data_IF_123556486771
#
_entry.id   IF_123556486771
#
_cell.length_a   1.000
_cell.length_b   1.000
_cell.length_c   1.000
_cell.angle_alpha   90.00
_cell.angle_beta   90.00
_cell.angle_gamma   90.00
#
_symmetry.space_group_name_H-M   'P 1'
#
loop_
_entity.id
_entity.type
_entity.pdbx_description
1 polymer ?
#
# COMPACT_ATOMS: atom_id res chain seq x y z
N UNK A 1 -16.06 15.29 -7.74
CA UNK A 1 -14.82 15.50 -8.56
C UNK A 1 -14.00 14.30 -7.92
N UNK A 2 -13.40 13.58 -8.52
CA UNK A 2 -12.33 12.21 -8.54
C UNK A 2 -10.97 13.23 -7.63
N UNK A 3 -10.77 13.43 -6.30
CA UNK A 3 -9.27 14.09 -5.96
C UNK A 3 -8.07 13.50 -6.35
N UNK A 4 -7.57 13.78 -7.08
CA UNK A 4 -5.66 13.48 -7.89
C UNK A 4 -5.02 13.13 -6.60
N UNK A 5 -4.28 12.00 -6.83
CA UNK A 5 -3.45 11.15 -5.87
C UNK A 5 -2.52 12.72 -5.33
N UNK A 6 -2.46 13.21 -5.65
CA UNK A 6 -1.61 14.87 -5.55
C UNK A 6 -2.41 15.36 -4.40
N UNK A 7 -3.16 15.63 -4.95
CA UNK A 7 -4.56 16.96 -3.77
C UNK A 7 -4.17 16.41 -2.82
N UNK A 8 -4.75 14.60 -2.65
CA UNK A 8 -5.28 14.01 -1.56
C UNK A 8 -3.98 13.99 -0.99
N UNK A 9 -2.81 13.74 -1.26
CA UNK A 9 -1.57 13.94 -0.41
C UNK A 9 -1.18 15.67 0.14
N UNK A 10 -1.50 16.14 -0.55
CA UNK A 10 -1.09 17.63 0.11
C UNK A 10 -1.94 18.21 1.12
N UNK A 11 -3.14 17.33 0.74
CA UNK A 11 -4.82 17.77 1.99
C UNK A 11 -4.19 16.70 3.76
N UNK A 12 -3.60 15.72 3.11
CA UNK A 12 -3.21 14.60 4.00
C UNK A 12 -1.92 15.18 4.77
N UNK A 13 -1.03 15.93 4.25
CA UNK A 13 0.32 16.95 4.94
C UNK A 13 0.34 18.22 5.40
N UNK A 14 -1.10 18.55 5.21
CA UNK A 14 -1.02 20.19 5.44
C UNK A 14 -0.78 20.52 6.96
N UNK A 15 0.48 20.81 7.03
CA UNK A 15 0.96 21.60 8.40
C UNK A 15 2.06 20.33 9.03
N UNK A 16 2.02 19.32 8.29
CA UNK A 16 2.93 18.26 8.75
C UNK A 16 4.49 18.48 7.89
N UNK A 17 5.23 18.75 9.45
CA UNK A 17 6.70 19.06 9.15
C UNK A 17 7.48 18.26 9.28
N UNK A 18 7.16 17.03 10.58
CA UNK A 18 7.82 16.27 11.08
C UNK A 18 6.97 14.92 11.37
N UNK A 19 7.87 13.94 11.24
CA UNK A 19 7.23 12.46 12.04
C UNK A 19 7.31 12.63 13.41
N UNK A 20 6.59 12.76 14.06
CA UNK A 20 7.01 12.60 15.51
C UNK A 20 5.97 10.66 16.05
N UNK A 21 7.37 9.68 15.70
CA UNK A 21 6.04 8.57 15.11
C UNK A 21 6.72 7.91 16.83
N UNK A 22 6.04 7.01 17.49
CA UNK A 22 6.45 6.36 19.01
C UNK A 22 7.28 5.45 18.49
N UNK A 23 8.50 4.82 19.39
CA UNK A 23 9.67 4.14 19.43
C UNK A 23 8.75 2.73 19.28
N UNK A 24 8.25 2.45 20.34
CA UNK A 24 8.06 1.37 20.96
C UNK A 24 6.49 0.26 19.54
N UNK A 25 6.28 1.04 19.17
CA UNK A 25 5.32 0.55 17.43
C UNK A 25 6.29 -0.14 16.54
N UNK A 26 6.49 -1.31 16.70
CA UNK A 26 7.15 -1.75 14.81
C UNK A 26 5.87 -2.02 14.04
N UNK A 27 5.69 -1.19 12.99
CA UNK A 27 5.36 -1.08 11.96
C UNK A 27 5.58 -2.38 11.34
N UNK A 28 4.43 -2.75 9.81
CA UNK A 28 4.59 -3.38 8.82
C UNK A 28 4.64 -2.75 8.00
N UNK A 29 5.80 -3.29 6.71
CA UNK A 29 5.73 -2.75 5.43
C UNK A 29 3.99 -2.97 4.68
N UNK A 30 3.58 -1.63 3.99
CA UNK A 30 2.61 -1.81 3.41
C UNK A 30 2.73 -1.84 1.77
N UNK A 31 2.17 -3.17 1.04
CA UNK A 31 2.52 -3.35 -0.20
C UNK A 31 1.50 -2.54 -0.69
N UNK A 32 1.44 -1.82 -2.04
CA UNK A 32 0.54 -0.78 -2.96
C UNK A 32 0.31 -1.70 -3.99
N UNK A 33 -0.75 -2.17 -4.54
CA UNK A 33 -1.12 -2.41 -5.97
C UNK A 33 -2.32 -1.80 -6.91
N UNK A 34 -2.77 -1.28 -5.81
CA UNK A 34 -4.34 -0.36 -6.52
C UNK A 34 -3.57 0.79 -7.40
N UNK A 35 -4.65 1.32 -8.76
CA UNK A 35 -3.76 2.71 -9.08
C UNK A 35 -4.28 3.78 -8.47
N UNK A 36 -5.23 3.52 -7.43
CA UNK A 36 -5.56 4.95 -6.93
C UNK A 36 -4.35 5.09 -5.41
N UNK A 37 -4.24 3.80 -4.90
CA UNK A 37 -3.19 3.71 -4.00
C UNK A 37 -1.76 4.42 -4.49
N UNK A 38 -1.64 5.48 -2.85
CA UNK A 38 -0.76 6.29 -3.20
C UNK A 38 0.68 6.51 -1.61
N UNK A 39 1.46 6.34 -1.23
CA UNK A 39 2.24 6.51 -0.25
C UNK A 39 1.92 7.86 0.34
N UNK A 40 1.75 7.60 1.86
CA UNK A 40 1.67 8.88 2.76
C UNK A 40 3.24 9.15 3.24
N UNK A 41 3.39 8.31 3.65
CA UNK A 41 4.45 8.31 5.18
C UNK A 41 5.42 7.35 4.44
N UNK A 42 6.91 7.18 4.27
CA UNK A 42 8.18 6.66 3.25
C UNK A 42 9.22 6.76 4.26
N UNK A 43 9.64 5.72 5.30
CA UNK A 43 10.76 5.62 5.65
C UNK A 43 12.02 6.15 4.78
N UNK A 44 13.18 6.23 5.41
CA UNK A 44 15.16 5.81 4.56
C UNK A 44 14.91 5.05 3.52
N UNK A 45 14.71 3.71 4.07
CA UNK A 45 14.30 2.78 2.93
C UNK A 45 13.46 2.53 2.11
N UNK A 46 12.49 3.41 2.38
CA UNK A 46 11.74 3.36 0.79
C UNK A 46 10.38 2.45 1.09
N UNK A 47 10.18 2.05 2.22
CA UNK A 47 9.28 1.41 2.78
C UNK A 47 8.06 2.34 3.03
N UNK A 48 6.69 1.67 2.50
CA UNK A 48 5.88 2.54 3.04
C UNK A 48 5.06 1.69 4.50
N UNK A 49 4.84 3.00 5.53
CA UNK A 49 4.26 2.84 6.54
C UNK A 49 2.69 3.37 6.72
N UNK A 50 2.43 4.50 5.86
CA UNK A 50 1.23 4.52 5.54
C UNK A 50 0.80 5.36 4.35
N UNK A 51 -0.22 4.57 3.80
CA UNK A 51 -1.04 4.85 2.68
C UNK A 51 -2.14 4.94 2.31
N UNK A 52 -2.97 5.72 1.12
CA UNK A 52 -4.37 6.15 0.85
C UNK A 52 -4.27 5.62 -0.17
N UNK A 53 -5.81 5.63 -0.13
CA UNK A 53 -6.53 4.95 -1.46
C UNK A 53 -7.71 5.70 -1.58
N UNK A 54 -8.90 5.10 -2.75
CA UNK A 54 -10.34 5.19 -3.01
C UNK A 54 -10.80 4.26 -3.57
N UNK A 55 -11.65 3.76 -2.66
CA UNK A 55 -12.93 2.42 -3.46
C UNK A 55 -14.47 2.84 -3.33
N UNK A 56 -14.92 2.93 -4.61
CA UNK A 56 -16.10 3.53 -4.97
C UNK A 56 -16.08 5.05 -4.64
N UNK A 57 -16.71 5.57 -3.93
CA UNK A 57 -17.02 6.69 -3.71
C UNK A 57 -16.27 7.12 -2.07
N UNK A 58 -15.89 6.15 -1.61
CA UNK A 58 -14.96 5.94 -0.17
C UNK A 58 -13.78 6.46 -0.49
N UNK A 59 -13.48 6.53 0.85
CA UNK A 59 -11.84 6.91 0.96
C UNK A 59 -10.91 6.02 1.74
N UNK A 60 -9.82 5.65 1.75
CA UNK A 60 -8.84 4.76 3.20
C UNK A 60 -7.71 5.72 3.12
N UNK A 61 -7.22 5.73 4.78
CA UNK A 61 -6.06 5.94 5.26
C UNK A 61 -5.22 4.51 6.09
N UNK A 62 -4.66 4.11 5.57
CA UNK A 62 -3.95 2.38 6.10
C UNK A 62 -2.20 2.84 6.74
N UNK A 63 -2.68 2.82 8.07
CA UNK A 63 -1.39 2.93 8.74
C UNK A 63 -0.90 1.74 9.14
N UNK A 64 0.54 1.21 9.29
CA UNK A 64 1.19 0.04 9.27
C UNK A 64 1.26 -0.44 11.20
N UNK A 65 0.85 0.49 11.68
CA UNK A 65 0.53 0.01 13.00
C UNK A 65 -0.38 0.88 13.54
N UNK A 66 -1.23 -0.03 14.57
CA UNK A 66 -2.36 0.79 15.16
C UNK A 66 -1.97 1.81 16.16
N UNK A 67 -0.58 1.64 16.76
CA UNK A 67 -0.06 2.93 18.14
C UNK A 67 -0.40 4.15 17.15
N UNK A 68 0.29 4.18 15.71
CA UNK A 68 0.61 5.51 15.56
C UNK A 68 -0.83 6.20 15.24
N UNK A 69 -1.66 5.31 15.40
CA UNK A 69 -3.31 6.35 15.79
C UNK A 69 -3.61 6.50 16.85
N UNK A 70 -3.24 6.44 18.19
CA UNK A 70 -2.92 6.24 19.69
C UNK A 70 -1.85 7.48 19.95
N UNK A 71 -0.94 8.29 18.77
CA UNK A 71 -0.21 9.06 19.51
C UNK A 71 -0.33 10.49 19.05
N UNK A 72 -0.37 11.24 20.63
CA UNK A 72 -0.60 12.87 20.42
C UNK A 72 0.52 13.34 19.43
N UNK A 73 1.71 13.04 19.36
CA UNK A 73 2.51 13.63 18.45
C UNK A 73 2.37 13.29 16.78
N UNK A 74 1.38 12.63 16.59
CA UNK A 74 0.89 12.97 15.00
C UNK A 74 -0.69 13.38 14.78
N UNK A 75 -0.86 14.05 16.07
CA UNK A 75 -2.47 14.73 16.09
C UNK A 75 -2.67 15.17 14.55
N UNK A 76 -1.81 16.50 14.03
CA UNK A 76 -1.81 17.18 13.09
C UNK A 76 -2.10 16.10 11.90
N UNK A 77 -0.93 15.26 11.48
CA UNK A 77 -1.72 14.19 10.57
C UNK A 77 -3.39 13.09 10.63
N UNK A 78 -3.45 13.19 11.78
CA UNK A 78 -4.28 12.22 12.26
C UNK A 78 -5.66 13.16 12.07
N UNK A 79 -6.09 14.44 11.98
CA UNK A 79 -6.59 15.45 11.97
C UNK A 79 -6.94 15.98 10.60
N UNK A 80 -5.93 16.21 9.64
CA UNK A 80 -6.08 15.96 8.25
C UNK A 80 -6.54 14.71 7.68
N UNK A 81 -5.96 13.40 8.26
CA UNK A 81 -6.69 12.29 7.69
C UNK A 81 -8.02 11.89 8.23
N UNK A 82 -9.14 12.26 9.06
CA UNK A 82 -9.81 12.57 9.45
C UNK A 82 -11.23 13.50 8.71
N UNK A 83 -10.45 14.39 8.75
CA UNK A 83 -11.26 15.60 7.69
C UNK A 83 -10.76 15.28 6.14
N UNK A 84 -9.51 14.26 5.78
CA UNK A 84 -9.99 14.24 4.62
C UNK A 84 -10.74 12.55 4.08
N UNK A 85 -11.06 11.95 5.22
CA UNK A 85 -11.57 10.65 5.09
C UNK A 85 -13.33 11.12 5.10
N UNK A 86 -13.93 12.12 6.27
CA UNK A 86 -15.02 12.75 6.39
C UNK A 86 -15.79 13.12 4.71
N UNK A 87 -16.64 12.82 4.24
CA UNK A 87 -17.16 13.15 3.16
C UNK A 87 -18.25 14.49 3.37
N UNK A 88 -19.02 14.88 4.38
CA UNK A 88 -19.47 15.71 5.03
C UNK A 88 -19.43 16.43 6.27
N UNK A 89 -18.86 17.89 5.60
CA UNK A 89 -18.15 18.22 7.51
C UNK A 89 -19.11 18.62 8.03
N UNK A 90 -18.89 18.27 9.30
CA UNK A 90 -19.50 18.30 10.69
C UNK A 90 -20.14 16.97 10.98
N UNK A 91 -19.90 15.68 10.21
CA UNK A 91 -20.59 14.50 10.96
C UNK A 91 -19.44 14.19 12.23
N UNK A 92 -19.96 13.18 12.93
CA UNK A 92 -18.96 12.79 13.75
C UNK A 92 -18.19 11.51 13.46
N UNK A 93 -16.89 11.58 14.02
CA UNK A 93 -16.05 10.73 13.47
C UNK A 93 -16.37 9.28 14.64
N UNK A 94 -16.56 8.06 13.77
CA UNK A 94 -16.65 7.23 14.39
C UNK A 94 -15.44 6.68 14.78
N UNK A 95 -15.25 5.77 16.49
CA UNK A 95 -14.02 5.37 16.75
C UNK A 95 -14.16 3.81 17.31
N UNK A 96 -14.29 3.19 16.95
CA UNK A 96 -13.83 1.61 17.37
C UNK A 96 -13.30 1.81 18.97
N UNK A 97 -13.71 1.00 19.87
CA UNK A 97 -13.43 0.84 21.20
C UNK A 97 -11.33 0.42 21.57
N UNK A 98 -10.71 0.19 20.41
CA UNK A 98 -9.95 -0.36 20.32
C UNK A 98 -9.10 0.92 19.67
N UNK A 99 -9.06 1.74 19.71
CA UNK A 99 -8.66 3.31 19.49
C UNK A 99 -9.27 3.87 20.11
N UNK A 100 -9.53 3.98 21.13
CA UNK A 100 -10.20 5.05 22.24
C UNK A 100 -9.39 5.97 22.39
N UNK A 101 -8.19 6.43 22.28
CA UNK A 101 -7.61 7.20 22.34
C UNK A 101 -7.61 7.99 21.23
N UNK A 102 -7.68 7.53 20.25
CA UNK A 102 -7.84 8.51 18.95
C UNK A 102 -8.95 9.63 19.64
N UNK A 103 -9.58 9.08 19.43
CA UNK A 103 -11.11 9.92 19.98
C UNK A 103 -10.95 11.13 21.11
N UNK A 104 -10.01 11.32 22.15
CA UNK A 104 -9.80 12.07 23.05
C UNK A 104 -8.50 12.79 22.30
N UNK A 105 -7.65 12.40 21.05
CA UNK A 105 -6.69 13.41 20.35
C UNK A 105 -8.08 14.02 19.62
N UNK A 106 -8.84 13.55 18.79
CA UNK A 106 -9.27 14.64 18.04
C UNK A 106 -10.73 15.41 18.72
N UNK A 107 -10.87 14.68 19.65
CA UNK A 107 -11.94 15.96 20.57
C UNK A 107 -10.99 16.91 21.14
N UNK A 108 -9.71 16.53 21.49
CA UNK A 108 -8.74 17.86 22.03
C UNK A 108 -8.56 18.85 21.07
N UNK A 109 -8.77 18.55 19.84
CA UNK A 109 -8.55 19.24 18.86
C UNK A 109 -9.98 20.27 18.18
N UNK A 110 -11.08 19.75 19.22
CA UNK A 110 -12.53 20.04 18.62
C UNK A 110 -12.95 19.37 17.63
N UNK A 111 -12.55 18.11 16.99
CA UNK A 111 -13.67 17.23 16.27
C UNK A 111 -14.14 16.68 17.21
N UNK A 112 -15.84 16.37 16.23
CA UNK A 112 -16.03 15.76 16.73
C UNK A 112 -16.57 13.96 17.05
N UNK A 113 -15.94 13.32 17.97
CA UNK A 113 -15.87 11.65 17.66
C UNK A 113 -16.79 11.42 19.03
N UNK A 114 -17.07 10.23 18.36
CA UNK A 114 -17.87 9.15 19.19
C UNK A 114 -17.24 7.87 18.96
N UNK A 115 -16.79 7.05 20.39
CA UNK A 115 -16.79 5.75 20.66
C UNK A 115 -17.88 4.65 20.36
N UNK A 116 -17.75 4.26 19.60
CA UNK A 116 -18.55 3.01 19.38
C UNK A 116 -18.09 1.81 18.50
N UNK A 117 -18.69 0.53 18.76
CA UNK A 117 -18.21 -0.72 17.97
C UNK A 117 -18.50 -1.01 16.78
N UNK A 118 -19.35 -0.35 16.19
CA UNK A 118 -19.74 -0.23 14.91
C UNK A 118 -19.41 0.64 13.91
N UNK A 119 -19.80 0.37 12.82
CA UNK A 119 -19.67 2.01 12.20
C UNK A 119 -21.37 2.50 12.16
N UNK A 120 -21.28 4.48 12.38
CA UNK A 120 -22.85 4.60 12.10
C UNK A 120 -23.91 4.22 10.61
N UNK A 121 -25.15 4.77 11.16
CA UNK A 121 -25.53 4.42 9.23
C UNK A 121 -25.22 5.53 8.68
N UNK A 122 -24.62 6.92 9.25
CA UNK A 122 -24.74 8.26 8.48
C UNK A 122 -23.21 7.83 7.27
N UNK A 123 -23.18 8.35 6.74
CA UNK A 123 -21.87 8.02 5.96
C UNK A 123 -20.99 9.32 6.88
N UNK A 124 -19.75 8.77 7.58
CA UNK A 124 -18.84 9.55 7.83
C UNK A 124 -17.95 8.90 7.88
N UNK A 125 -16.86 9.35 8.62
CA UNK A 125 -15.30 8.48 8.91
C UNK A 125 -15.68 7.50 9.96
N UNK A 126 -15.01 6.36 9.84
CA UNK A 126 -14.58 4.99 11.49
C UNK A 126 -13.76 4.86 11.20
N UNK A 127 -13.18 4.85 12.33
CA UNK A 127 -11.58 4.19 12.54
C UNK A 127 -11.25 3.37 13.46
N UNK A 128 -10.86 2.19 13.20
CA UNK A 128 -10.32 1.06 13.64
C UNK A 128 -9.22 0.18 13.73
N UNK A 129 -9.05 -0.49 13.92
CA UNK A 129 -7.41 -1.76 14.41
C UNK A 129 -7.53 -2.16 13.35
N UNK A 130 -6.43 -3.21 12.73
CA UNK A 130 -6.71 -3.86 11.57
C UNK A 130 -6.96 -5.38 11.84
N UNK A 131 -7.39 -5.69 13.25
CA UNK A 131 -7.56 -7.12 13.72
C UNK A 131 -8.72 -7.46 13.72
N UNK A 132 -9.99 -7.19 13.58
CA UNK A 132 -11.53 -7.96 14.16
C UNK A 132 -11.43 -8.37 12.27
N UNK A 133 -11.94 -9.13 11.76
CA UNK A 133 -12.97 -9.51 10.73
C UNK A 133 -14.54 -9.34 10.59
N UNK A 134 -14.64 -9.35 12.04
CA UNK A 134 -16.11 -9.39 12.28
C UNK A 134 -16.93 -8.63 11.58
N UNK A 135 -16.94 -7.08 10.98
CA UNK A 135 -17.15 -6.30 10.30
C UNK A 135 -16.77 -5.87 8.75
N UNK A 136 -16.15 -6.96 8.14
CA UNK A 136 -15.48 -6.63 6.79
C UNK A 136 -16.36 -6.44 5.84
N UNK A 137 -17.78 -6.74 5.63
CA UNK A 137 -18.43 -6.65 4.67
C UNK A 137 -19.44 -5.26 5.16
N UNK A 138 -19.31 -4.89 6.58
CA UNK A 138 -19.66 -3.29 6.66
C UNK A 138 -19.09 -2.21 6.22
N UNK A 139 -17.62 -2.79 6.64
CA UNK A 139 -16.89 -1.89 6.61
C UNK A 139 -16.34 -1.39 4.40
N UNK A 140 -16.54 -2.41 4.25
CA UNK A 140 -16.19 -2.23 2.50
C UNK A 140 -17.11 -1.78 2.08
N UNK A 141 -18.70 -2.38 2.28
CA UNK A 141 -19.66 -1.53 1.91
C UNK A 141 -20.02 0.18 2.70
N UNK A 142 -19.50 0.19 3.61
CA UNK A 142 -19.66 1.96 3.64
C UNK A 142 -18.76 2.93 3.03
N UNK A 143 -17.46 2.20 3.12
CA UNK A 143 -16.16 2.68 1.95
C UNK A 143 -17.15 2.86 0.43
N UNK A 144 -17.71 1.81 -0.12
CA UNK A 144 -18.12 1.72 -1.45
C UNK A 144 -19.23 2.60 -1.42
N UNK A 145 -20.16 3.83 -0.85
CA UNK A 145 -20.85 4.18 -0.70
C UNK A 145 -20.41 5.31 -0.55
N UNK A 146 -19.26 5.48 -0.03
CA UNK A 146 -18.61 6.54 0.08
C UNK A 146 -18.22 7.25 1.73
N UNK A 147 -18.17 6.42 2.57
CA UNK A 147 -17.51 6.53 3.72
C UNK A 147 -16.48 6.78 3.83
N UNK A 148 -15.64 7.04 4.78
CA UNK A 148 -14.15 6.83 4.93
C UNK A 148 -13.37 5.96 5.97
N UNK A 149 -12.31 5.09 5.85
CA UNK A 149 -11.70 4.08 7.34
C UNK A 149 -10.80 4.75 7.40
N UNK A 150 -10.24 4.98 8.19
CA UNK A 150 -9.37 4.95 9.03
C UNK A 150 -8.74 3.75 9.80
N UNK A 151 -7.52 2.88 9.36
CA UNK A 151 -7.41 1.48 10.12
C UNK A 151 -6.06 1.60 10.06
N UNK A 152 -5.59 0.48 11.36
CA UNK A 152 -4.15 0.57 11.61
C UNK A 152 -3.99 -0.50 12.44
N UNK A 153 -3.02 -1.48 11.86
CA UNK A 153 -2.35 -2.08 12.56
C UNK A 153 -1.24 -3.35 12.10
N UNK A 154 -0.40 -4.39 12.44
CA UNK A 154 0.46 -5.01 11.71
C UNK A 154 0.07 -6.05 11.41
N UNK A 155 0.79 -6.81 10.55
CA UNK A 155 0.24 -8.28 10.22
C UNK A 155 1.82 -8.98 10.80
N UNK A 156 3.27 -8.87 11.01
CA UNK A 156 4.15 -9.73 11.47
C UNK A 156 3.98 -10.50 12.56
N UNK A 157 3.15 -9.99 13.84
CA UNK A 157 3.04 -10.42 14.88
C UNK A 157 1.55 -11.69 14.55
N UNK A 158 0.65 -10.70 13.87
CA UNK A 158 -0.94 -12.01 13.27
C UNK A 158 0.09 -13.19 12.18
N UNK A 159 1.15 -12.72 11.78
CA UNK A 159 1.95 -14.07 11.28
C UNK A 159 2.67 -14.58 11.99
N UNK A 160 3.38 -14.33 12.98
CA UNK A 160 3.80 -15.26 14.35
C UNK A 160 3.09 -16.38 14.62
N UNK A 161 1.85 -16.02 14.66
CA UNK A 161 1.02 -16.86 15.37
C UNK A 161 -0.33 -18.09 14.75
N UNK A 162 -0.17 -17.25 13.22
CA UNK A 162 -1.31 -18.20 11.85
C UNK A 162 -0.71 -18.23 10.87
N UNK A 163 0.86 -18.27 10.26
CA UNK A 163 1.63 -18.59 9.09
C UNK A 163 1.99 -17.12 8.36
N UNK A 164 2.86 -16.99 8.07
CA UNK A 164 3.26 -16.12 6.53
C UNK A 164 2.64 -16.04 5.75
N UNK A 165 2.07 -17.44 5.03
CA UNK A 165 1.66 -17.79 3.83
C UNK A 165 0.02 -17.25 3.77
N UNK A 166 -0.69 -16.83 5.02
CA UNK A 166 -1.56 -16.43 5.10
C UNK A 166 -1.92 -14.92 5.08
N UNK A 167 -1.28 -14.10 5.53
CA UNK A 167 -0.85 -12.80 5.60
C UNK A 167 -2.26 -12.23 4.67
N UNK A 168 -1.63 -12.07 3.42
CA UNK A 168 -2.59 -11.52 2.53
C UNK A 168 -4.13 -11.93 2.00
N UNK A 169 -3.96 -13.32 2.55
CA UNK A 169 -6.09 -13.66 2.19
C UNK A 169 -6.33 -13.83 3.76
N UNK A 170 -5.77 -14.22 4.82
CA UNK A 170 -6.13 -14.26 5.81
C UNK A 170 -6.49 -12.85 6.99
N UNK A 171 -5.11 -12.25 7.03
CA UNK A 171 -5.41 -11.23 7.85
C UNK A 171 -5.76 -10.18 7.86
N UNK A 172 -7.15 -10.07 9.04
CA UNK A 172 -8.15 -9.23 9.15
C UNK A 172 -8.30 -7.68 8.60
N UNK A 173 -6.80 -6.90 8.57
CA UNK A 173 -6.98 -5.61 7.89
C UNK A 173 -6.87 -6.09 6.06
N UNK A 174 -6.07 -7.08 5.64
CA UNK A 174 -6.01 -7.14 4.22
C UNK A 174 -7.54 -7.95 3.74
N UNK A 175 -8.05 -8.72 4.24
CA UNK A 175 -9.38 -8.76 4.17
C UNK A 175 -10.43 -7.40 3.63
N UNK A 176 -10.28 -6.43 4.32
CA UNK A 176 -11.20 -4.90 4.08
C UNK A 176 -10.07 -4.51 3.45
N UNK A 177 -8.36 -4.07 3.24
CA UNK A 177 -7.81 -3.40 2.69
C UNK A 177 -7.50 -3.48 1.47
N UNK A 178 -7.31 -4.69 0.60
CA UNK A 178 -7.81 -5.14 -0.04
C UNK A 178 -8.03 -4.79 -1.32
N UNK A 179 -8.84 -4.28 -1.22
CA UNK A 179 -10.11 -3.78 -2.33
C UNK A 179 -9.27 -2.55 -2.68
N UNK A 180 -9.13 -1.94 -1.94
CA UNK A 180 -7.98 -0.70 -2.64
C UNK A 180 -6.92 -0.21 -2.86
N UNK A 181 -6.28 -1.89 -2.70
CA UNK A 181 -5.17 -1.75 -3.31
C UNK A 181 -3.85 -2.18 -2.41
N UNK A 182 -4.47 -2.26 -0.90
CA UNK A 182 -3.16 -1.94 -0.10
C UNK A 182 -3.10 -2.97 0.62
N UNK A 183 -2.21 -3.94 1.15
CA UNK A 183 -1.62 -4.60 2.02
C UNK A 183 -0.76 -4.80 3.14
N UNK A 184 -1.21 -5.22 4.51
CA UNK A 184 -0.17 -5.38 5.43
C UNK A 184 0.73 -6.25 4.91
N UNK A 185 2.27 -6.51 4.77
CA UNK A 185 2.67 -7.43 4.67
C UNK A 185 3.79 -7.77 6.06
N UNK A 186 3.82 -8.95 5.88
CA UNK A 186 4.64 -9.60 7.38
C UNK A 186 6.45 -9.33 7.52
N UNK A 187 6.60 -8.36 6.79
CA UNK A 187 7.74 -7.40 6.84
C UNK A 187 8.13 -6.45 8.24
N UNK A 188 8.51 -6.29 8.88
CA UNK A 188 9.03 -4.89 9.89
C UNK A 188 9.32 -4.14 8.95
N UNK A 189 8.60 -2.78 9.23
CA UNK A 189 8.98 -1.79 8.43
C UNK A 189 10.22 -0.82 9.72
N UNK A 190 11.56 -0.79 9.10
CA UNK A 190 12.13 -0.40 9.67
C UNK A 190 11.99 1.08 9.94
N UNK A 191 12.18 1.92 11.34
CA UNK A 191 11.78 2.57 12.45
C UNK A 191 13.68 3.79 12.32
N UNK A 192 14.15 3.39 11.51
CA UNK A 192 14.84 4.71 10.93
C UNK A 192 14.33 6.16 10.67
N UNK A 193 15.37 6.98 9.67
CA UNK A 193 14.80 8.31 9.62
C UNK A 193 13.82 8.65 8.87
N UNK A 194 12.53 9.12 9.29
CA UNK A 194 10.99 9.09 8.49
C UNK A 194 11.58 10.69 7.95
N UNK A 195 11.13 10.54 6.35
CA UNK A 195 11.33 11.42 5.56
C UNK A 195 9.65 12.20 5.60
N UNK A 196 9.77 13.38 5.75
CA UNK A 196 8.21 14.08 5.14
C UNK A 196 8.87 14.18 3.61
N UNK A 197 7.96 13.73 2.95
CA UNK A 197 8.09 14.45 1.50
C UNK A 197 6.90 15.80 1.39
N UNK A 198 7.63 17.01 1.16
CA UNK A 198 6.91 18.22 0.54
C UNK A 198 6.26 17.99 -0.86
N UNK A 199 6.24 17.03 -1.40
CA UNK A 199 6.01 17.03 -2.86
C UNK A 199 4.74 15.20 -2.89
N UNK A 200 3.64 15.28 -3.55
CA UNK A 200 2.80 14.00 -3.86
C UNK A 200 3.75 12.82 -4.80
N UNK A 201 3.29 11.97 -4.81
CA UNK A 201 4.08 10.88 -4.85
C UNK A 201 3.91 11.12 -6.77
N UNK A 202 4.94 11.03 -7.73
CA UNK A 202 5.37 11.28 -9.48
C UNK A 202 5.46 10.34 -9.73
N UNK A 203 3.71 10.00 -10.27
CA UNK A 203 3.19 8.75 -10.79
C UNK A 203 3.51 7.31 -10.09
N UNK A 204 2.91 6.42 -10.45
CA UNK A 204 2.56 5.01 -9.71
C UNK A 204 3.92 4.34 -9.04
N UNK A 205 4.07 4.33 -7.90
CA UNK A 205 5.67 3.98 -7.11
C UNK A 205 5.72 2.45 -7.76
N UNK A 206 6.54 2.02 -8.61
CA UNK A 206 7.19 1.00 -9.07
C UNK A 206 8.07 0.22 -7.83
N UNK A 207 7.24 -1.01 -6.83
CA UNK A 207 8.12 -1.03 -5.81
C UNK A 207 9.47 -2.09 -6.72
N UNK A 208 10.66 -1.44 -6.43
CA UNK A 208 12.15 -2.31 -6.65
C UNK A 208 12.35 -2.95 -6.11
N UNK A 209 12.22 -4.68 -6.21
CA UNK A 209 12.73 -5.31 -5.45
C UNK A 209 13.89 -5.75 -5.16
N UNK A 210 14.41 -5.64 -3.83
CA UNK A 210 15.38 -5.55 -3.34
C UNK A 210 15.83 -6.96 -2.82
N UNK A 211 16.44 -7.74 -3.60
CA UNK A 211 17.32 -8.86 -2.98
C UNK A 211 18.42 -8.70 -2.02
N UNK A 212 18.62 -9.32 -1.15
CA UNK A 212 19.74 -9.26 -0.24
C UNK A 212 20.64 -10.22 -0.74
N UNK A 213 21.80 -9.92 -1.51
CA UNK A 213 22.58 -10.78 -2.06
C UNK A 213 23.96 -11.08 -0.81
N UNK A 214 24.08 -11.99 -0.17
CA UNK A 214 25.36 -12.63 0.84
C UNK A 214 25.99 -12.82 -0.52
N UNK A 215 27.29 -12.02 0.82
CA UNK A 215 28.86 -12.13 0.21
C UNK A 215 29.13 -10.47 -0.61
N UNK A 216 29.82 -9.86 -0.03
CA UNK A 216 30.74 -9.05 0.10
C UNK A 216 30.87 -8.30 -1.36
N UNK A 217 30.91 -6.82 -0.59
CA UNK A 217 32.09 -5.52 -0.77
C UNK A 217 31.82 -5.50 -2.52
N UNK A 218 31.00 -4.41 -2.90
CA UNK A 218 30.97 -3.72 -3.66
C UNK A 218 30.24 -2.02 -3.74
N UNK A 219 31.03 -0.75 -3.42
CA UNK A 219 30.25 0.43 -3.58
C UNK A 219 29.53 0.31 -4.37
N UNK A 220 28.06 1.28 -3.90
CA UNK A 220 26.86 1.46 -4.88
C UNK A 220 27.24 2.58 -5.89
N UNK A 221 27.36 2.10 -7.35
CA UNK A 221 27.17 3.03 -8.65
C UNK A 221 25.86 3.44 -8.56
N UNK A 222 25.06 4.74 -8.27
CA UNK A 222 23.36 4.61 -8.72
C UNK A 222 23.29 5.20 -10.03
N UNK A 223 22.72 4.14 -10.33
CA UNK A 223 22.29 4.28 -12.05
C UNK A 223 20.89 5.43 -12.03
N UNK A 224 22.16 6.31 -12.44
CA UNK A 224 20.94 7.89 -12.64
C UNK A 224 20.68 7.40 -13.94
N UNK A 225 19.09 7.52 -14.10
CA UNK A 225 18.58 7.78 -15.42
C UNK A 225 18.36 9.37 -15.48
N UNK A 226 19.50 10.17 -15.59
CA UNK A 226 18.33 11.41 -16.08
C UNK A 226 17.40 11.41 -17.60
N UNK A 227 16.24 11.51 -17.14
CA UNK A 227 15.62 12.10 -18.55
C UNK A 227 15.79 13.77 -18.54
N UNK A 228 16.81 13.95 -20.08
CA UNK A 228 16.44 15.33 -20.43
C UNK A 228 15.36 15.63 -20.79
N UNK A 229 14.81 17.47 -21.26
CA UNK A 229 13.68 17.28 -21.64
C UNK A 229 13.63 17.19 -23.25
N UNK A 230 13.08 16.34 -23.61
CA UNK A 230 12.90 16.93 -25.15
C UNK A 230 12.32 17.64 -25.80
N UNK A 231 13.27 18.00 -26.87
CA UNK A 231 13.12 19.47 -28.17
C UNK A 231 11.92 19.03 -28.99
N UNK A 232 11.03 19.76 -28.97
CA UNK A 232 9.85 19.34 -29.89
C UNK A 232 9.79 19.60 -31.83
N UNK A 233 10.97 18.94 -32.08
CA UNK A 233 11.28 18.78 -33.41
C UNK A 233 11.44 17.60 -33.83
N UNK A 234 11.34 16.80 -34.28
CA UNK A 234 11.93 15.74 -35.45
C UNK A 234 10.90 14.65 -35.75
N UNK A 235 10.63 14.11 -36.58
CA UNK A 235 9.43 13.74 -37.63
C UNK A 235 10.20 12.26 -38.09
N UNK A 236 9.31 10.93 -37.39
CA UNK A 236 9.56 9.50 -37.85
C UNK A 236 11.31 8.80 -37.78
N UNK A 237 10.90 7.87 -37.40
CA UNK A 237 11.47 6.38 -37.66
C UNK A 237 10.67 5.22 -37.12
N UNK A 238 10.36 4.28 -38.07
CA UNK A 238 10.28 3.01 -37.32
C UNK A 238 10.81 1.85 -36.99
N UNK A 239 10.99 1.10 -35.59
CA UNK A 239 12.05 0.25 -35.43
C UNK A 239 12.51 -0.97 -35.98
N UNK A 240 13.42 -1.31 -36.38
CA UNK A 240 14.27 -3.07 -36.84
C UNK A 240 14.29 -3.35 -35.38
N UNK A 241 14.57 -4.59 -35.17
CA UNK A 241 15.25 -5.29 -34.60
C UNK A 241 16.09 -5.83 -34.82
N UNK A 242 17.36 -5.93 -34.17
CA UNK A 242 18.69 -6.36 -34.16
C UNK A 242 18.87 -7.55 -32.92
N UNK A 243 19.20 -8.78 -33.32
CA UNK A 243 19.32 -9.86 -32.72
C UNK A 243 20.42 -9.74 -32.17
N UNK A 244 21.08 -11.05 -31.14
CA UNK A 244 22.00 -11.54 -31.05
C UNK A 244 22.53 -11.52 -29.17
N UNK A 245 21.76 -12.22 -28.15
CA UNK A 245 22.12 -12.90 -27.28
C UNK A 245 23.01 -11.97 -26.18
N UNK A 246 23.33 -13.03 -25.22
CA UNK A 246 22.72 -13.08 -23.65
C UNK A 246 22.58 -12.41 -22.97
N UNK A 247 21.83 -12.58 -21.64
CA UNK A 247 22.15 -11.80 -20.32
C UNK A 247 21.17 -12.68 -19.66
N UNK A 248 21.55 -12.69 -18.06
CA UNK A 248 21.55 -13.05 -16.85
C UNK A 248 20.30 -12.72 -16.32
N UNK A 249 19.07 -13.81 -15.89
CA UNK A 249 18.52 -13.94 -15.35
C UNK A 249 18.45 -13.22 -13.95
N UNK A 250 19.17 -12.36 -12.82
CA UNK A 250 19.35 -11.36 -12.29
C UNK A 250 18.47 -10.09 -12.12
N UNK A 251 17.16 -9.36 -11.42
CA UNK A 251 16.57 -8.18 -11.74
C UNK A 251 16.13 -7.52 -13.28
N UNK A 252 14.77 -8.22 -13.50
CA UNK A 252 14.62 -7.05 -14.63
C UNK A 252 13.30 -8.36 -15.92
N UNK A 253 13.33 -9.44 -15.61
CA UNK A 253 12.12 -9.81 -16.26
C UNK A 253 10.39 -9.99 -16.35
N UNK A 254 10.20 -9.34 -14.87
CA UNK A 254 8.76 -9.49 -14.77
C UNK A 254 7.97 -7.78 -15.27
N UNK A 255 9.30 -7.06 -14.95
CA UNK A 255 8.73 -5.50 -15.83
C UNK A 255 8.60 -5.44 -17.54
N UNK A 256 9.39 -6.32 -18.26
CA UNK A 256 9.12 -6.98 -19.62
C UNK A 256 8.43 -7.48 -20.08
N UNK A 257 8.03 -8.77 -18.74
CA UNK A 257 6.74 -9.32 -19.35
C UNK A 257 5.28 -8.21 -19.08
N UNK A 258 5.43 -7.51 -18.09
CA UNK A 258 4.12 -6.54 -17.92
C UNK A 258 3.91 -5.72 -19.00
N UNK A 259 5.40 -4.66 -19.49
CA UNK A 259 5.14 -4.13 -20.54
C UNK A 259 4.79 -4.72 -21.94
N UNK A 260 4.98 -5.87 -21.96
CA UNK A 260 4.74 -6.46 -23.11
C UNK A 260 3.34 -7.05 -23.98
N UNK A 261 2.74 -7.35 -22.17
CA UNK A 261 1.90 -8.68 -22.37
C UNK A 261 1.01 -7.97 -21.23
N UNK A 262 0.71 -6.92 -20.49
CA UNK A 262 0.09 -6.16 -19.53
C UNK A 262 -0.69 -7.16 -18.21
N UNK A 263 -0.97 -6.63 -17.67
CA UNK A 263 -1.54 -7.57 -16.44
C UNK A 263 -2.71 -8.92 -16.33
N UNK A 264 -3.24 -9.06 -17.66
CA UNK A 264 -4.57 -9.48 -17.39
C UNK A 264 -3.61 -10.99 -17.42
N UNK A 265 -3.12 -11.43 -18.36
CA UNK A 265 -2.16 -13.14 -18.10
C UNK A 265 -1.91 -13.61 -16.65
N UNK A 266 -1.09 -12.30 -15.82
CA UNK A 266 -0.87 -11.98 -14.30
C UNK A 266 -2.01 -12.20 -13.48
N UNK A 267 -2.53 -11.44 -13.87
CA UNK A 267 -4.00 -12.15 -12.69
C UNK A 267 -4.68 -13.48 -12.78
N UNK A 268 -4.42 -13.85 -14.61
CA UNK A 268 -5.35 -15.06 -14.26
C UNK A 268 -4.60 -16.52 -13.95
N UNK A 269 -3.08 -16.05 -14.21
CA UNK A 269 -1.76 -17.16 -13.74
C UNK A 269 -2.15 -17.69 -12.36
N UNK A 270 -2.54 -15.88 -11.42
CA UNK A 270 -2.07 -16.17 -10.43
C UNK A 270 -3.44 -16.53 -9.82
N UNK A 271 -4.79 -16.63 -10.22
CA UNK A 271 -5.99 -17.38 -9.91
C UNK A 271 -5.84 -18.90 -10.47
N UNK A 272 -5.18 -19.16 -11.26
CA UNK A 272 -4.75 -20.47 -11.83
C UNK A 272 -3.76 -21.23 -10.70
N UNK A 273 -2.69 -20.94 -10.75
CA UNK A 273 -1.84 -20.78 -9.36
C UNK A 273 -1.87 -21.62 -7.83
N UNK A 274 -3.00 -20.76 -7.76
CA UNK A 274 -4.32 -20.66 -6.16
C UNK A 274 -4.68 -22.19 -6.57
N UNK A 275 -5.10 -22.78 -7.83
CA UNK A 275 -5.76 -23.87 -7.78
C UNK A 275 -4.79 -25.13 -7.89
N UNK A 276 -3.79 -24.76 -8.36
CA UNK A 276 -2.35 -25.90 -8.33
C UNK A 276 -2.36 -26.83 -7.02
N UNK A 277 -2.25 -28.13 -7.18
CA UNK A 277 -1.91 -29.16 -6.10
C UNK A 277 -0.38 -29.81 -6.04
N UNK A 278 0.40 -29.44 -7.90
CA UNK A 278 1.78 -30.21 -7.50
C UNK A 278 2.48 -28.82 -7.49
N UNK A 279 2.84 -27.95 -6.81
CA UNK A 279 3.83 -27.35 -6.76
C UNK A 279 4.93 -27.37 -6.41
N UNK A 280 6.41 -26.91 -6.67
CA UNK A 280 7.04 -27.42 -6.63
C UNK A 280 7.31 -26.77 -4.90
N UNK A 281 8.65 -27.03 -4.26
CA UNK A 281 8.87 -26.76 -2.85
C UNK A 281 9.77 -26.03 -2.82
N UNK A 282 10.79 -25.94 -4.21
CA UNK A 282 12.36 -25.17 -4.05
C UNK A 282 11.93 -23.75 -5.33
N UNK A 283 12.66 -23.06 -5.15
CA UNK A 283 12.64 -21.92 -5.30
C UNK A 283 12.65 -21.82 -7.20
N UNK A 284 13.89 -22.39 -7.79
CA UNK A 284 13.95 -23.12 -9.13
C UNK A 284 12.85 -23.67 -9.78
N UNK A 285 12.66 -24.65 -8.91
CA UNK A 285 11.05 -25.13 -9.61
C UNK A 285 9.58 -24.31 -9.04
N UNK A 286 9.41 -23.40 -8.79
CA UNK A 286 8.52 -22.40 -8.67
C UNK A 286 8.78 -21.58 -9.97
N UNK A 287 9.74 -21.04 -9.96
CA UNK A 287 10.25 -20.64 -10.94
C UNK A 287 10.18 -20.79 -12.64
N UNK A 288 10.18 -21.96 -12.70
CA UNK A 288 10.10 -22.80 -13.44
C UNK A 288 8.60 -23.47 -14.26
N UNK A 289 8.08 -23.17 -13.29
CA UNK A 289 6.83 -23.38 -13.13
C UNK A 289 5.83 -21.83 -13.68
N UNK A 290 6.47 -21.45 -13.03
CA UNK A 290 5.86 -20.15 -13.28
C UNK A 290 6.05 -19.38 -15.12
N UNK A 291 7.04 -19.84 -15.71
CA UNK A 291 7.59 -19.28 -16.78
C UNK A 291 6.89 -19.88 -17.88
N UNK A 292 7.06 -21.31 -17.43
CA UNK A 292 6.06 -22.44 -18.36
C UNK A 292 4.74 -22.06 -18.45
N UNK A 293 3.28 -21.46 -17.71
CA UNK A 293 2.44 -21.26 -17.23
C UNK A 293 2.45 -19.88 -17.85
N UNK A 294 2.90 -19.22 -17.63
CA UNK A 294 2.81 -17.73 -18.00
C UNK A 294 3.06 -17.72 -19.57
N UNK A 295 4.19 -18.38 -20.09
CA UNK A 295 4.09 -18.64 -21.61
C UNK A 295 3.03 -19.58 -22.32
N UNK A 296 2.53 -20.31 -21.53
CA UNK A 296 1.12 -20.98 -21.87
C UNK A 296 0.11 -19.94 -21.93
N UNK A 297 -0.41 -18.52 -21.29
CA UNK A 297 -1.35 -17.59 -20.92
C UNK A 297 -0.85 -16.89 -22.24
N UNK A 298 0.14 -15.96 -22.40
CA UNK A 298 0.37 -15.28 -23.75
C UNK A 298 0.48 -16.32 -24.72
N UNK A 299 0.68 -17.53 -24.84
CA UNK A 299 1.10 -18.24 -26.21
C UNK A 299 2.09 -17.76 -26.86
N UNK A 300 3.02 -17.58 -27.02
CA UNK A 300 4.50 -17.30 -26.58
C UNK A 300 5.65 -18.37 -26.18
N UNK A 301 6.13 -19.32 -27.08
CA UNK A 301 7.19 -19.77 -27.23
C UNK A 301 8.53 -19.54 -26.79
#
# INVERSE_FOLDING_TARGET
>A
MATTPAAAFEALMSGVTSWDVPKDPIPSELLLTGEAAFPVMVNDQGQVLIAASSYGQGRLVVASHEGYLLEAGLAPFLLNAVGWLCPSHGAPAGVHPSLASLASILQGSGVEAQVQPEPGESLGVYCINAYDDTMTAELIQSVKLGGGLLIGGQAWYWASQHGSDKVLSKFPGNQVTSVVGVYFMDIFGDRGQLKVSKKGPRDPLHVGYRAETETGQQTPQPCTILVEPQDPYSSYITPRPVTGAPLPLDTGGGCMLLEAFGWEPFIQLFAEYQTLSDIPKDNPGKMNLWVQKFSEKVQRN
#
